data_IF_123759382955
#
_entry.id   IF_123759382955
#
_cell.length_a   1.000
_cell.length_b   1.000
_cell.length_c   1.000
_cell.angle_alpha   90.00
_cell.angle_beta   90.00
_cell.angle_gamma   90.00
#
_symmetry.space_group_name_H-M   'P 1'
#
loop_
_entity.id
_entity.type
_entity.pdbx_description
1 polymer ?
#
# COMPACT_ATOMS: atom_id res chain seq x y z
N UNK A 1 -0.27 6.33 -7.34
CA UNK A 1 0.45 6.92 -5.91
C UNK A 1 1.14 6.01 -5.38
N UNK A 2 0.74 4.90 -5.18
CA UNK A 2 1.32 4.09 -4.19
C UNK A 2 2.79 3.53 -4.92
N UNK A 3 2.64 3.67 -6.14
CA UNK A 3 4.21 3.12 -6.88
C UNK A 3 5.27 4.59 -7.39
N UNK A 4 4.78 5.54 -6.73
CA UNK A 4 5.77 6.62 -6.72
C UNK A 4 6.48 7.01 -5.97
N UNK A 5 6.74 6.25 -4.79
CA UNK A 5 7.34 6.57 -3.51
C UNK A 5 9.01 6.23 -4.38
N UNK A 6 9.66 7.26 -3.91
CA UNK A 6 11.67 7.39 -4.12
C UNK A 6 12.00 5.90 -2.82
N UNK A 7 12.91 5.14 -3.59
CA UNK A 7 13.68 4.28 -3.01
C UNK A 7 12.69 2.98 -2.66
N UNK A 8 11.30 2.75 -3.15
CA UNK A 8 10.93 1.74 -3.75
C UNK A 8 11.60 0.35 -3.58
N UNK A 9 11.33 -0.70 -3.32
CA UNK A 9 11.71 -1.81 -3.81
C UNK A 9 11.44 -2.59 -5.54
N UNK A 10 12.16 -3.26 -5.82
CA UNK A 10 12.38 -4.03 -6.96
C UNK A 10 10.45 -4.03 -7.86
N UNK A 11 9.71 -4.98 -6.83
CA UNK A 11 8.20 -5.07 -6.87
C UNK A 11 7.41 -4.01 -7.61
N UNK A 12 7.58 -2.62 -7.13
CA UNK A 12 7.07 -1.69 -7.35
C UNK A 12 7.14 -1.35 -9.14
N UNK A 13 8.41 -1.51 -9.33
CA UNK A 13 8.24 -1.44 -10.76
C UNK A 13 7.63 -2.01 -11.75
N UNK A 14 7.23 -3.09 -11.77
CA UNK A 14 6.02 -3.86 -12.21
C UNK A 14 5.01 -3.88 -11.81
N UNK A 15 4.53 -3.96 -10.61
CA UNK A 15 3.25 -4.41 -10.05
C UNK A 15 2.26 -3.26 -10.48
N UNK A 16 1.39 -3.30 -10.92
CA UNK A 16 0.39 -2.06 -11.64
C UNK A 16 -0.78 -1.50 -10.70
N UNK A 17 -1.23 -2.63 -9.73
CA UNK A 17 -2.09 -2.77 -9.10
C UNK A 17 -3.44 -1.93 -9.63
N UNK A 18 -3.89 -2.74 -11.05
CA UNK A 18 -4.63 -2.33 -11.79
C UNK A 18 -6.26 -2.97 -10.89
N UNK A 19 -7.01 -2.20 -10.70
CA UNK A 19 -8.38 -1.72 -10.26
C UNK A 19 -9.28 -2.18 -11.49
N UNK A 20 -10.13 -3.24 -10.73
CA UNK A 20 -11.38 -3.43 -11.05
C UNK A 20 -12.45 -3.33 -10.37
N UNK A 21 -13.54 -2.95 -10.61
CA UNK A 21 -15.34 -2.63 -10.17
C UNK A 21 -15.79 -3.93 -10.20
N UNK A 22 -15.94 -4.86 -9.09
CA UNK A 22 -16.88 -6.03 -9.48
C UNK A 22 -18.37 -5.76 -9.28
N UNK A 23 -18.81 -5.00 -8.60
CA UNK A 23 -20.00 -4.58 -8.07
C UNK A 23 -20.44 -3.04 -7.47
N UNK A 24 -21.70 -2.69 -7.22
CA UNK A 24 -22.03 -1.75 -6.77
C UNK A 24 -22.02 -0.35 -7.34
N UNK A 25 -21.44 -0.15 -8.94
CA UNK A 25 -21.04 0.86 -9.74
C UNK A 25 -22.00 0.89 -10.90
N UNK A 26 -22.44 1.53 -11.69
CA UNK A 26 -22.95 1.50 -12.76
C UNK A 26 -23.00 3.25 -13.83
N UNK A 27 -22.63 3.52 -14.71
CA UNK A 27 -22.16 4.35 -15.73
C UNK A 27 -21.14 5.30 -14.71
N UNK A 28 -20.46 5.14 -13.77
CA UNK A 28 -19.63 5.78 -12.75
C UNK A 28 -20.46 6.09 -11.55
N UNK A 29 -21.63 5.79 -11.23
CA UNK A 29 -22.37 6.55 -10.61
C UNK A 29 -22.58 4.94 -9.29
N UNK A 30 -22.51 5.44 -8.14
CA UNK A 30 -22.88 4.06 -7.36
C UNK A 30 -24.19 3.78 -7.40
N UNK A 31 -25.03 2.42 -7.01
CA UNK A 31 -26.67 2.16 -7.14
C UNK A 31 -26.89 1.69 -5.74
N UNK A 32 -26.54 2.00 -4.61
CA UNK A 32 -26.56 1.71 -3.34
C UNK A 32 -26.68 0.32 -2.88
N UNK A 33 -26.07 -0.30 -3.48
CA UNK A 33 -25.95 -1.56 -3.05
C UNK A 33 -24.03 -1.86 -3.08
N UNK A 34 -23.42 -3.08 -1.98
CA UNK A 34 -22.31 -2.73 -1.99
C UNK A 34 -21.10 -2.72 -2.95
N UNK A 35 -20.11 -2.04 -3.10
CA UNK A 35 -18.86 -1.37 -4.03
C UNK A 35 -17.76 -2.35 -3.24
N UNK A 36 -17.75 -3.69 -4.74
CA UNK A 36 -16.38 -3.95 -4.39
C UNK A 36 -15.66 -3.94 -5.43
N UNK A 37 -14.31 -3.80 -4.88
CA UNK A 37 -13.21 -3.52 -5.78
C UNK A 37 -12.09 -4.88 -5.67
N UNK A 38 -11.99 -5.25 -7.17
CA UNK A 38 -10.17 -6.30 -7.04
C UNK A 38 -9.66 -5.43 -7.67
N UNK A 39 -8.30 -5.64 -6.85
CA UNK A 39 -6.60 -5.04 -7.35
C UNK A 39 -6.12 -6.32 -7.56
N UNK A 40 -5.65 -6.16 -9.26
CA UNK A 40 -4.97 -7.02 -9.66
C UNK A 40 -3.81 -7.61 -9.10
N UNK A 41 -3.05 -8.69 -8.89
CA UNK A 41 -1.57 -9.42 -8.80
C UNK A 41 -1.13 -9.54 -9.73
N UNK A 42 -0.30 -9.05 -10.39
CA UNK A 42 0.75 -9.18 -11.04
C UNK A 42 1.55 -10.26 -11.27
N UNK A 43 1.63 -10.58 -9.72
CA UNK A 43 2.12 -12.07 -9.58
C UNK A 43 1.87 -13.57 -9.43
N UNK A 44 0.24 -13.06 -9.25
CA UNK A 44 -0.94 -14.34 -8.62
C UNK A 44 -0.09 -15.62 -9.40
N UNK A 45 -0.31 -15.86 -10.70
CA UNK A 45 0.10 -17.29 -11.50
C UNK A 45 0.82 -17.70 -10.55
N UNK A 46 2.13 -17.18 -9.98
CA UNK A 46 2.86 -17.94 -9.11
C UNK A 46 2.76 -18.58 -7.74
N UNK A 47 1.34 -18.24 -7.56
CA UNK A 47 0.60 -18.30 -6.25
C UNK A 47 -0.48 -18.97 -5.88
N UNK A 48 -1.17 -19.36 -6.56
CA UNK A 48 -2.18 -20.11 -6.88
C UNK A 48 -2.19 -21.37 -6.45
N UNK A 49 -1.27 -22.29 -6.53
CA UNK A 49 -1.47 -23.31 -5.32
C UNK A 49 -1.34 -23.17 -3.84
N UNK A 50 -0.66 -22.45 -3.68
CA UNK A 50 0.41 -22.08 -2.51
C UNK A 50 -0.48 -20.92 -1.52
N UNK A 51 -1.13 -20.25 -2.58
CA UNK A 51 -2.40 -19.22 -1.86
C UNK A 51 -3.48 -19.68 -1.99
N UNK A 52 -3.97 -21.33 -2.48
CA UNK A 52 -5.15 -21.12 -2.67
C UNK A 52 -6.24 -21.38 -1.89
N UNK A 53 -7.37 -20.74 -2.13
CA UNK A 53 -8.38 -20.76 -0.81
C UNK A 53 -8.75 -21.64 -0.74
N UNK A 54 -9.14 -22.65 -1.93
CA UNK A 54 -9.69 -24.19 -1.94
C UNK A 54 -8.60 -25.39 -1.31
N UNK A 55 -9.25 -26.24 -0.60
CA UNK A 55 -7.94 -27.75 -0.32
C UNK A 55 -7.67 -27.66 -2.06
N UNK A 56 -6.18 -28.60 -2.00
CA UNK A 56 -5.66 -29.10 -3.06
C UNK A 56 -6.09 -30.45 -2.99
N UNK A 57 -6.09 -31.14 -4.33
CA UNK A 57 -6.43 -32.79 -4.55
C UNK A 57 -5.15 -33.12 -4.36
N UNK A 58 -4.11 -32.67 -4.31
CA UNK A 58 -2.49 -33.10 -4.40
C UNK A 58 -2.00 -32.39 -3.15
N UNK A 59 -1.13 -33.06 -3.09
CA UNK A 59 0.39 -32.56 -2.27
C UNK A 59 1.48 -31.36 -2.69
N UNK A 60 1.45 -29.89 -2.92
CA UNK A 60 2.88 -29.31 -3.05
C UNK A 60 3.85 -29.63 -3.10
N UNK A 61 4.89 -29.40 -3.18
CA UNK A 61 6.73 -29.61 -2.52
C UNK A 61 6.74 -28.43 -2.03
N UNK A 62 6.97 -28.99 -0.28
CA UNK A 62 7.11 -27.96 0.49
C UNK A 62 8.79 -27.27 0.26
N UNK A 63 8.93 -27.17 -0.77
CA UNK A 63 10.73 -26.53 -1.32
C UNK A 63 10.60 -25.05 -2.06
N UNK A 64 11.40 -24.39 -2.50
CA UNK A 64 11.58 -23.12 -2.83
C UNK A 64 10.65 -21.91 -2.37
N UNK A 65 9.49 -21.83 -2.82
CA UNK A 65 8.37 -20.54 -3.20
C UNK A 65 7.22 -21.73 -2.37
N UNK A 66 6.86 -22.77 -2.11
CA UNK A 66 5.96 -23.23 -1.66
C UNK A 66 6.51 -23.80 -0.23
N UNK A 67 8.05 -23.22 0.47
CA UNK A 67 8.45 -23.53 1.75
C UNK A 67 7.52 -22.74 2.55
N UNK A 68 7.34 -23.26 3.84
CA UNK A 68 6.78 -22.57 4.80
C UNK A 68 7.78 -21.60 4.82
N UNK A 69 7.14 -20.58 5.29
CA UNK A 69 8.03 -19.20 5.87
C UNK A 69 7.74 -19.13 7.89
N UNK A 70 8.68 -19.95 8.25
CA UNK A 70 9.04 -20.54 9.96
C UNK A 70 9.76 -19.22 10.54
N UNK A 71 10.32 -18.33 9.92
CA UNK A 71 11.46 -17.22 10.35
C UNK A 71 10.53 -16.04 10.35
N UNK A 72 10.27 -15.24 11.00
CA UNK A 72 9.21 -14.15 11.21
C UNK A 72 10.42 -13.06 11.37
N UNK A 73 9.51 -11.56 10.29
CA UNK A 73 10.85 -10.42 10.09
C UNK A 73 10.38 -9.63 11.67
N UNK A 74 11.80 -8.93 12.01
CA UNK A 74 11.81 -8.18 12.76
C UNK A 74 11.24 -7.23 12.76
N UNK A 75 10.63 -6.74 13.80
CA UNK A 75 9.79 -5.16 13.71
C UNK A 75 8.90 -5.43 12.77
N UNK A 76 7.82 -6.69 12.42
CA UNK A 76 7.00 -7.22 11.58
C UNK A 76 5.86 -7.49 12.66
N UNK A 77 4.95 -7.72 11.86
CA UNK A 77 3.70 -8.20 12.59
C UNK A 77 3.81 -10.20 12.39
N UNK A 78 4.21 -10.46 11.94
CA UNK A 78 4.48 -12.38 11.66
C UNK A 78 4.88 -12.92 13.08
N UNK A 79 5.66 -12.79 14.08
CA UNK A 79 5.55 -13.23 15.15
C UNK A 79 4.44 -13.01 16.00
N UNK A 80 3.90 -11.99 16.07
CA UNK A 80 2.43 -11.55 16.57
C UNK A 80 1.67 -12.35 16.35
N UNK A 81 1.12 -12.52 15.10
CA UNK A 81 0.35 -13.24 14.23
C UNK A 81 0.26 -14.21 14.63
N UNK A 82 1.60 -15.28 14.27
CA UNK A 82 1.56 -16.46 14.14
C UNK A 82 1.54 -16.90 15.46
N UNK A 83 1.52 -16.41 16.31
CA UNK A 83 1.15 -17.03 18.30
C UNK A 83 0.10 -16.73 18.09
N UNK A 84 -0.79 -15.65 17.91
CA UNK A 84 -2.20 -14.97 18.04
C UNK A 84 -3.26 -16.49 17.56
N UNK A 85 -2.30 -16.72 16.49
CA UNK A 85 -3.53 -17.79 15.56
C UNK A 85 -2.84 -19.20 15.71
N UNK A 86 -1.89 -19.48 16.29
CA UNK A 86 -1.27 -20.61 16.19
C UNK A 86 -0.41 -20.95 14.79
N UNK A 87 -0.30 -19.96 13.54
CA UNK A 87 0.10 -20.82 12.35
C UNK A 87 2.07 -20.63 12.68
N UNK A 88 1.95 -22.17 12.29
CA UNK A 88 3.75 -22.48 11.74
C UNK A 88 4.47 -21.88 10.54
N UNK A 89 3.38 -21.32 9.56
CA UNK A 89 3.67 -20.13 8.30
C UNK A 89 3.34 -18.84 8.60
N UNK A 90 4.20 -17.96 8.64
CA UNK A 90 3.64 -16.60 8.64
C UNK A 90 2.86 -16.14 7.17
N UNK A 91 2.77 -16.81 6.10
CA UNK A 91 1.91 -16.32 5.00
C UNK A 91 0.87 -15.96 5.26
N UNK A 92 -0.49 -16.18 5.82
CA UNK A 92 -1.29 -15.83 6.54
C UNK A 92 -1.65 -14.52 7.18
N UNK A 93 -0.12 -14.29 8.26
CA UNK A 93 0.08 -12.74 8.77
C UNK A 93 0.60 -11.91 7.74
N UNK A 94 1.28 -12.10 6.49
CA UNK A 94 2.07 -11.31 5.36
C UNK A 94 0.45 -10.75 4.86
N UNK A 95 -0.28 -11.72 4.31
CA UNK A 95 -1.59 -11.08 3.23
C UNK A 95 -2.04 -10.01 4.42
N UNK A 96 -2.45 -10.18 5.56
CA UNK A 96 -3.68 -9.37 6.72
C UNK A 96 -2.59 -8.09 6.74
N UNK A 97 -0.95 -7.88 6.62
CA UNK A 97 -0.12 -7.18 7.11
C UNK A 97 0.92 -6.21 5.78
N UNK A 98 0.98 -7.15 4.99
CA UNK A 98 1.54 -6.11 3.78
C UNK A 98 1.40 -5.56 2.78
N UNK A 99 1.76 -5.18 1.97
CA UNK A 99 2.10 -4.37 0.88
C UNK A 99 0.36 -4.59 -0.18
N UNK A 100 -0.09 -5.37 0.12
CA UNK A 100 -1.26 -5.86 -0.69
C UNK A 100 -2.37 -5.46 0.08
N UNK A 101 -2.25 -5.49 1.54
CA UNK A 101 -3.37 -4.89 2.70
C UNK A 101 -3.68 -3.13 2.33
N UNK A 102 -2.77 -2.76 2.47
CA UNK A 102 -1.82 -1.22 1.81
C UNK A 102 -2.72 -0.91 0.19
N UNK A 103 -2.59 -1.63 -0.22
CA UNK A 103 -3.54 -1.13 -1.68
C UNK A 103 -4.90 -1.46 -1.57
N UNK A 104 -5.24 -1.94 -0.84
CA UNK A 104 -6.73 -2.54 -0.38
C UNK A 104 -7.20 -1.01 0.04
N UNK A 105 -6.36 -0.79 1.19
CA UNK A 105 -6.80 0.29 1.54
C UNK A 105 -6.93 1.70 1.48
N UNK A 106 -5.97 1.99 0.43
CA UNK A 106 -5.58 2.94 -0.86
C UNK A 106 -6.95 2.93 -1.62
N UNK A 107 -7.47 2.31 -2.38
CA UNK A 107 -8.80 1.73 -2.84
C UNK A 107 -9.79 2.14 -2.50
N UNK A 108 -9.99 1.52 -1.24
CA UNK A 108 -11.16 1.96 -0.48
C UNK A 108 -10.84 3.99 0.08
N UNK A 109 -10.04 3.93 0.79
CA UNK A 109 -9.62 5.59 0.80
C UNK A 109 -9.99 6.48 -0.32
N UNK A 110 -9.65 6.13 -1.13
CA UNK A 110 -10.31 6.86 -2.22
C UNK A 110 -11.36 6.40 -2.76
N UNK A 111 -12.20 5.42 -2.46
CA UNK A 111 -14.29 5.61 -2.41
C UNK A 111 -14.58 6.63 -1.56
N UNK A 112 -13.88 6.44 -0.35
CA UNK A 112 -14.42 7.45 1.16
C UNK A 112 -13.77 8.81 0.56
N UNK A 113 -12.96 9.32 0.43
CA UNK A 113 -12.85 10.69 -0.08
C UNK A 113 -13.77 11.50 -1.35
N UNK A 114 -13.63 10.42 -2.33
CA UNK A 114 -14.96 10.84 -3.13
C UNK A 114 -16.64 11.18 -2.73
N UNK A 115 -16.31 10.32 -1.75
CA UNK A 115 -18.00 10.60 -0.74
C UNK A 115 -17.90 11.54 -0.39
N UNK A 116 -17.03 12.17 0.36
CA UNK A 116 -16.78 13.16 1.37
C UNK A 116 -16.31 14.32 0.21
N UNK A 117 -16.18 14.50 -0.67
CA UNK A 117 -15.88 15.93 -1.55
C UNK A 117 -17.84 16.14 -2.31
N UNK A 118 -18.18 15.41 -2.79
CA UNK A 118 -19.08 15.25 -3.46
C UNK A 118 -20.42 15.82 -2.46
N UNK A 119 -20.36 15.21 -0.76
CA UNK A 119 -20.91 15.03 -0.16
C UNK A 119 -21.33 16.40 0.67
N UNK A 120 -20.01 17.00 1.30
CA UNK A 120 -19.71 17.73 2.08
C UNK A 120 -18.63 18.61 1.77
N UNK A 121 -18.23 18.77 0.39
CA UNK A 121 -16.65 19.39 -0.23
C UNK A 121 -16.05 19.88 0.66
N UNK A 122 -15.65 18.35 1.37
CA UNK A 122 -14.29 17.92 2.08
C UNK A 122 -13.52 16.96 1.31
N UNK A 123 -11.95 18.11 0.95
CA UNK A 123 -10.60 17.29 0.24
C UNK A 123 -9.48 17.09 1.28
N UNK A 124 -9.10 15.55 1.15
CA UNK A 124 -7.93 15.07 2.10
C UNK A 124 -6.84 15.51 1.23
N UNK A 125 -5.98 16.42 1.59
CA UNK A 125 -4.30 16.06 1.05
C UNK A 125 -3.46 15.76 2.24
N UNK A 126 -2.12 15.18 1.74
CA UNK A 126 -1.72 14.87 3.58
C UNK A 126 -0.06 15.55 2.42
N UNK A 127 0.88 15.21 3.31
CA UNK A 127 2.43 16.06 2.40
C UNK A 127 3.83 14.80 3.53
N UNK A 128 4.48 14.74 3.05
CA UNK A 128 5.53 14.28 4.52
C UNK A 128 6.37 14.99 4.65
N UNK A 129 6.26 15.46 5.91
CA UNK A 129 7.35 16.16 6.75
C UNK A 129 8.47 15.92 6.72
N UNK A 130 9.23 14.58 7.09
CA UNK A 130 10.17 14.23 7.16
C UNK A 130 10.72 12.58 6.92
N UNK A 131 11.66 12.12 6.34
CA UNK A 131 12.20 10.52 6.56
C UNK A 131 13.77 10.50 6.76
N UNK A 132 13.72 9.23 7.71
CA UNK A 132 14.82 8.95 8.42
C UNK A 132 15.58 10.27 9.47
N UNK A 133 14.45 11.29 9.90
CA UNK A 133 15.14 12.86 10.36
C UNK A 133 15.53 13.53 9.74
N UNK A 134 15.77 13.94 8.28
CA UNK A 134 15.74 14.51 7.57
C UNK A 134 14.52 14.80 6.88
N UNK A 135 14.06 16.35 6.88
CA UNK A 135 13.21 16.93 6.26
C UNK A 135 12.87 18.41 6.12
N UNK A 136 11.27 18.90 6.83
CA UNK A 136 11.07 19.78 7.06
C UNK A 136 11.33 20.80 8.75
N UNK A 137 12.31 21.64 8.45
CA UNK A 137 12.90 22.19 9.86
C UNK A 137 12.13 22.36 10.53
N UNK A 138 11.44 22.46 10.71
CA UNK A 138 9.86 22.97 11.63
C UNK A 138 8.50 22.52 11.27
N UNK A 139 8.84 21.10 11.57
CA UNK A 139 7.16 20.66 11.76
C UNK A 139 6.41 21.02 11.92
N UNK A 140 6.51 22.11 13.32
CA UNK A 140 5.11 22.56 13.66
C UNK A 140 4.54 23.39 12.96
N UNK A 141 5.60 24.11 12.37
CA UNK A 141 5.01 25.50 11.02
C UNK A 141 5.17 25.31 9.77
N UNK A 142 4.93 23.92 9.14
CA UNK A 142 5.03 23.94 8.17
C UNK A 142 3.90 23.98 7.64
N UNK A 143 4.04 24.49 6.49
CA UNK A 143 3.13 24.95 5.62
C UNK A 143 1.85 23.82 5.19
N UNK A 144 0.78 23.94 5.52
CA UNK A 144 0.15 22.85 5.08
C UNK A 144 -0.43 22.83 3.45
N UNK A 145 -0.55 21.43 2.99
CA UNK A 145 -0.91 21.10 2.07
C UNK A 145 -2.45 21.88 1.66
N UNK A 146 -2.47 22.25 0.17
CA UNK A 146 -3.99 22.76 -0.03
C UNK A 146 -4.64 22.12 -0.65
N UNK A 147 -6.00 22.11 -1.49
CA UNK A 147 -6.05 20.59 -2.39
C UNK A 147 -5.02 20.81 -3.77
N UNK A 148 -4.96 21.87 -4.23
CA UNK A 148 -4.78 22.61 -5.35
C UNK A 148 -2.92 22.35 -5.59
N UNK A 149 -2.34 22.06 -4.03
CA UNK A 149 -0.69 21.43 -4.36
C UNK A 149 -0.75 19.81 -5.07
N UNK A 150 -2.08 19.01 -5.18
CA UNK A 150 -1.76 18.04 -5.36
C UNK A 150 -1.13 17.37 -6.32
N UNK A 151 -1.02 18.05 -6.96
CA UNK A 151 -0.59 17.90 -8.66
C UNK A 151 1.24 18.07 -8.43
N UNK A 152 1.42 18.97 -7.52
CA UNK A 152 3.16 19.02 -7.15
C UNK A 152 2.82 17.65 -6.31
N UNK A 153 2.52 17.93 -5.19
CA UNK A 153 2.68 16.94 -4.15
C UNK A 153 3.12 15.75 -5.06
N UNK A 154 2.39 15.24 -5.95
CA UNK A 154 2.24 14.07 -6.84
C UNK A 154 3.28 13.96 -7.74
N UNK A 155 3.66 14.90 -7.69
CA UNK A 155 5.21 14.80 -8.87
C UNK A 155 6.59 14.88 -8.08
N UNK A 156 6.47 14.75 -6.58
CA UNK A 156 7.49 15.08 -5.73
C UNK A 156 7.70 13.86 -5.22
N UNK A 157 9.11 12.96 -5.55
CA UNK A 157 9.44 11.41 -5.35
C UNK A 157 9.26 11.69 -4.12
N UNK A 158 9.23 11.89 -2.62
CA UNK A 158 8.90 11.98 -1.62
C UNK A 158 7.75 12.60 -1.02
N UNK A 159 6.61 13.18 -1.98
CA UNK A 159 5.45 13.95 -1.33
C UNK A 159 5.76 15.28 -0.68
N UNK A 160 6.56 16.04 -0.89
CA UNK A 160 6.37 17.25 0.04
C UNK A 160 6.46 18.20 -1.26
N UNK A 161 6.19 19.77 -0.72
CA UNK A 161 6.10 20.93 -1.46
C UNK A 161 7.36 21.17 -0.85
N UNK A 162 8.43 21.48 -0.29
CA UNK A 162 9.34 22.16 0.41
C UNK A 162 10.32 21.46 -0.66
N UNK A 163 11.19 21.98 -1.41
CA UNK A 163 12.08 21.79 -2.61
C UNK A 163 13.56 21.45 -1.74
N UNK A 164 13.91 21.82 -0.50
CA UNK A 164 15.31 21.57 0.37
C UNK A 164 15.04 20.37 1.32
N UNK A 165 13.65 20.10 1.40
CA UNK A 165 13.32 19.12 2.39
C UNK A 165 13.67 17.66 1.48
N UNK A 166 12.70 18.09 0.49
CA UNK A 166 12.97 17.16 -0.71
C UNK A 166 14.18 16.40 -0.71
N UNK A 167 14.77 17.36 -1.09
CA UNK A 167 16.48 17.09 -1.40
C UNK A 167 17.59 16.14 -0.49
N UNK A 168 16.85 16.81 0.91
CA UNK A 168 17.82 16.10 2.11
C UNK A 168 16.79 14.55 2.72
N UNK A 169 15.45 14.53 2.52
CA UNK A 169 14.55 13.09 2.21
C UNK A 169 15.31 12.33 1.43
N UNK A 170 15.70 12.33 0.02
CA UNK A 170 16.42 11.63 -0.71
C UNK A 170 17.55 11.28 -0.65
N UNK A 171 18.81 12.72 -0.38
CA UNK A 171 20.09 12.07 -0.08
C UNK A 171 19.90 11.34 1.94
N UNK A 172 19.04 11.14 2.37
CA UNK A 172 18.92 10.35 3.78
C UNK A 172 18.50 9.27 3.35
N UNK A 173 17.23 8.66 2.20
CA UNK A 173 17.17 7.66 1.81
C UNK A 173 18.06 7.04 1.15
N UNK A 174 19.14 7.56 0.49
CA UNK A 174 19.91 6.74 -0.21
C UNK A 174 21.50 6.30 0.50
N UNK A 175 21.63 6.59 1.79
CA UNK A 175 22.74 6.56 2.50
C UNK A 175 22.73 5.50 3.70
N UNK A 176 20.94 5.46 3.29
CA UNK A 176 20.30 4.08 3.99
C UNK A 176 20.37 2.54 3.51
N UNK A 177 20.56 3.02 2.29
CA UNK A 177 20.63 1.93 1.18
C UNK A 177 22.09 1.11 0.92
#
# INVERSE_FOLDING_TARGET
RRRLGYGRGARMKFEQDKVRMLTGVRFGETIGSPVAIEIANTEWPKWTEVMSADPLDHDIPREGRNAPLSRPRPGHADLTGMRKYGFDDARPVLERSSARETASRVALGEVAKQFLEQTLGIRTVSHVLSIGGAGITDPQNAVLPKPEDLEALDASPVRTLDKTAEQQMIARTDEAK
#
